data_IF_796891171495
#
_entry.id   IF_796891171495
#
_cell.length_a   1.000
_cell.length_b   1.000
_cell.length_c   1.000
_cell.angle_alpha   90.00
_cell.angle_beta   90.00
_cell.angle_gamma   90.00
#
_symmetry.space_group_name_H-M   'P 1'
#
loop_
_entity.id
_entity.type
_entity.pdbx_description
1 polymer ?
#
# COMPACT_ATOMS: atom_id res chain seq x y z
N UNK A 1 19.31 10.59 9.15
CA UNK A 1 17.58 11.27 9.47
C UNK A 1 16.49 10.84 8.22
N UNK A 2 15.26 10.02 8.28
CA UNK A 2 15.01 9.17 7.33
C UNK A 2 14.51 9.89 6.53
N UNK A 3 15.00 10.02 4.96
CA UNK A 3 13.84 10.84 3.97
C UNK A 3 13.32 9.62 3.05
N UNK A 4 12.67 9.20 4.03
CA UNK A 4 11.19 8.25 3.32
C UNK A 4 10.24 8.08 3.58
N UNK A 5 9.19 7.62 2.70
CA UNK A 5 7.74 7.71 3.29
C UNK A 5 7.23 6.56 4.58
N UNK A 6 6.04 6.70 4.55
CA UNK A 6 5.15 6.38 5.64
C UNK A 6 3.92 5.78 4.55
N UNK A 7 3.95 4.20 4.72
CA UNK A 7 2.95 3.64 4.01
C UNK A 7 2.06 2.24 4.99
N UNK A 8 1.03 2.70 4.74
CA UNK A 8 0.05 1.61 5.31
C UNK A 8 -1.14 0.92 4.47
N UNK A 9 -1.19 -0.47 4.49
CA UNK A 9 -2.16 -1.08 3.89
C UNK A 9 -3.14 -1.41 5.12
N UNK A 10 -4.36 -1.81 5.22
CA UNK A 10 -5.31 -2.00 5.57
C UNK A 10 -5.87 -2.85 5.12
N UNK A 11 -6.34 -3.66 5.79
CA UNK A 11 -6.56 -5.29 4.94
C UNK A 11 -7.95 -6.15 5.55
N UNK A 12 -8.63 -6.70 4.99
CA UNK A 12 -9.99 -7.59 5.96
C UNK A 12 -9.20 -8.86 5.51
N UNK A 13 -8.92 -9.64 7.22
CA UNK A 13 -8.46 -10.92 7.28
C UNK A 13 -8.88 -12.07 7.16
N UNK A 14 -10.12 -11.98 7.02
CA UNK A 14 -10.93 -12.71 6.99
C UNK A 14 -11.91 -12.92 5.32
N UNK A 15 -11.96 -12.05 4.74
CA UNK A 15 -11.88 -12.21 3.51
C UNK A 15 -10.39 -12.98 2.08
N UNK A 16 -9.33 -12.81 2.79
CA UNK A 16 -8.42 -13.66 2.32
C UNK A 16 -7.29 -12.61 1.63
N UNK A 17 -7.54 -11.25 2.28
CA UNK A 17 -6.67 -9.82 0.73
C UNK A 17 -5.29 -10.23 1.26
N UNK A 18 -4.40 -10.74 2.21
CA UNK A 18 -3.39 -10.71 2.53
C UNK A 18 -2.40 -10.90 1.82
N UNK A 19 -2.68 -12.06 0.82
CA UNK A 19 -2.23 -12.33 -0.64
C UNK A 19 -2.00 -11.04 -1.27
N UNK A 20 -2.82 -10.22 -1.35
CA UNK A 20 -3.00 -9.15 -2.16
C UNK A 20 -2.00 -7.93 -1.75
N UNK A 21 -1.91 -7.67 -0.42
CA UNK A 21 -1.61 -6.95 0.73
C UNK A 21 0.25 -7.04 0.58
N UNK A 22 0.97 -8.33 0.54
CA UNK A 22 2.28 -8.70 0.58
C UNK A 22 2.69 -8.62 -1.33
N UNK A 23 1.93 -9.05 -2.35
CA UNK A 23 2.02 -8.26 -3.39
C UNK A 23 2.36 -6.78 -3.30
N UNK A 24 1.78 -6.38 -2.61
CA UNK A 24 1.49 -4.77 -3.12
C UNK A 24 2.72 -4.53 -2.22
N UNK A 25 3.01 -4.93 -1.06
CA UNK A 25 3.91 -4.35 -0.30
C UNK A 25 5.22 -5.37 -1.33
N UNK A 26 5.41 -6.15 -1.90
CA UNK A 26 6.83 -6.43 -2.54
C UNK A 26 7.04 -5.69 -3.81
N UNK A 27 5.89 -5.50 -4.48
CA UNK A 27 5.95 -4.18 -5.98
C UNK A 27 6.46 -2.80 -4.93
N UNK A 28 6.62 -2.77 -3.99
CA UNK A 28 6.98 -1.27 -3.45
C UNK A 28 8.33 -1.31 -2.84
N UNK A 29 8.33 -2.21 -2.04
CA UNK A 29 10.07 -2.50 -1.30
C UNK A 29 10.93 -3.03 -2.37
N UNK A 30 10.64 -3.49 -3.24
CA UNK A 30 11.67 -3.80 -4.44
C UNK A 30 11.60 -2.61 -5.54
N UNK A 31 10.51 -1.82 -5.59
CA UNK A 31 11.27 -0.56 -6.46
C UNK A 31 11.56 0.80 -5.81
N UNK A 32 11.15 0.84 -4.82
CA UNK A 32 11.87 1.89 -3.55
C UNK A 32 12.23 1.86 -2.54
N UNK A 33 13.37 0.29 -2.44
CA UNK A 33 14.18 0.26 -1.65
C UNK A 33 14.87 1.30 -0.28
N UNK A 34 15.11 2.39 -0.46
CA UNK A 34 15.65 3.36 0.05
C UNK A 34 14.35 4.16 0.48
N UNK A 35 13.38 4.23 -0.27
CA UNK A 35 12.34 5.01 -0.42
C UNK A 35 11.07 5.30 0.41
N UNK A 36 11.16 4.49 1.30
CA UNK A 36 10.19 3.54 2.04
C UNK A 36 11.15 3.63 3.46
N UNK A 37 10.37 4.44 4.64
CA UNK A 37 11.28 4.41 5.92
C UNK A 37 10.40 3.42 6.64
N UNK A 38 8.83 3.52 6.16
CA UNK A 38 7.75 2.51 7.12
C UNK A 38 6.61 1.98 6.20
N UNK A 39 6.49 0.73 6.07
CA UNK A 39 5.35 0.25 5.61
C UNK A 39 4.54 -0.60 6.74
N UNK A 40 3.28 -0.33 6.91
CA UNK A 40 2.74 -0.92 8.00
C UNK A 40 1.38 -1.79 7.51
N UNK A 41 1.09 -2.98 7.76
CA UNK A 41 0.01 -3.77 8.45
C UNK A 41 -1.20 -3.60 8.56
N UNK A 42 -2.06 -3.14 8.63
CA UNK A 42 -3.24 -3.04 9.66
C UNK A 42 -4.36 -3.95 9.15
N UNK A 43 -4.87 -5.32 10.17
CA UNK A 43 -5.50 -5.75 9.87
C UNK A 43 -7.05 -5.46 10.12
N UNK A 44 -7.93 -5.47 9.43
CA UNK A 44 -9.12 -5.25 10.21
C UNK A 44 -10.20 -6.92 9.72
N UNK A 45 -11.55 -6.91 9.76
CA UNK A 45 -12.84 -8.09 10.24
C UNK A 45 -13.81 -7.86 9.56
N UNK A 46 -13.98 -8.73 8.80
CA UNK A 46 -15.30 -8.63 8.58
C UNK A 46 -15.18 -7.31 7.34
N UNK A 47 -15.14 -6.93 6.99
CA UNK A 47 -15.52 -5.42 6.33
C UNK A 47 -15.18 -5.48 4.76
N UNK A 48 -14.26 -6.23 4.46
CA UNK A 48 -14.18 -6.81 2.69
C UNK A 48 -13.57 -4.97 2.60
N UNK A 49 -12.86 -4.46 3.37
CA UNK A 49 -11.78 -3.63 3.13
C UNK A 49 -10.47 -3.70 2.55
N UNK A 50 -10.07 -2.69 1.96
CA UNK A 50 -8.17 -3.17 1.00
C UNK A 50 -8.15 -1.65 0.53
N UNK A 51 -7.21 -1.20 1.90
CA UNK A 51 -6.79 0.88 1.75
C UNK A 51 -5.29 0.73 1.84
N UNK A 52 -4.70 1.60 0.70
CA UNK A 52 -3.59 2.05 1.05
C UNK A 52 -3.71 3.76 1.10
N UNK A 53 -2.47 3.41 2.04
CA UNK A 53 -2.53 5.54 2.54
C UNK A 53 -0.75 5.57 2.67
N UNK A 54 -0.71 6.48 2.34
CA UNK A 54 0.49 7.88 2.08
C UNK A 54 0.36 8.42 3.28
N UNK A 55 1.42 8.25 4.43
CA UNK A 55 0.94 8.75 5.62
C UNK A 55 -0.57 8.89 6.27
N UNK A 56 -0.97 9.68 6.11
CA UNK A 56 -2.56 9.85 6.67
C UNK A 56 -3.46 10.25 5.31
N UNK A 57 -3.17 9.93 4.01
CA UNK A 57 -3.56 10.24 2.73
C UNK A 57 -4.14 8.51 2.27
N UNK A 58 -5.37 8.59 1.90
CA UNK A 58 -5.91 7.58 1.38
C UNK A 58 -5.70 7.81 -0.36
N UNK A 59 -4.70 6.95 -0.76
CA UNK A 59 -4.15 6.78 -1.92
C UNK A 59 -4.80 5.85 -2.66
N UNK A 60 -5.41 4.70 -2.18
CA UNK A 60 -6.19 3.70 -3.04
C UNK A 60 -7.56 3.14 -2.05
N UNK A 61 -8.08 3.32 -2.55
CA UNK A 61 -9.23 2.25 -1.79
C UNK A 61 -9.95 1.35 -2.39
N UNK A 62 -10.45 0.39 -2.25
CA UNK A 62 -11.00 -0.88 -3.16
C UNK A 62 -12.55 -0.72 -2.89
N UNK A 63 -13.03 0.13 -1.59
CA UNK A 63 -14.39 0.12 -2.06
C UNK A 63 -14.73 1.54 -2.88
N UNK A 64 -14.06 2.26 -3.07
CA UNK A 64 -14.14 3.66 -4.17
C UNK A 64 -13.78 2.78 -5.43
N UNK A 65 -12.62 2.21 -5.51
CA UNK A 65 -12.75 1.25 -7.02
C UNK A 65 -13.18 0.49 -7.03
N UNK A 66 -14.08 -0.47 -6.68
CA UNK A 66 -14.53 -1.29 -6.95
C UNK A 66 -13.98 -2.92 -7.29
N UNK A 67 -12.37 -2.85 -7.06
CA UNK A 67 -11.29 -3.44 -7.48
C UNK A 67 -10.35 -3.66 -6.35
N UNK A 68 -9.17 -4.60 -6.53
CA UNK A 68 -8.01 -4.26 -6.09
C UNK A 68 -7.27 -3.75 -7.01
N UNK A 69 -5.64 -3.09 -6.35
CA UNK A 69 -5.30 -2.80 -7.21
C UNK A 69 -4.31 -3.58 -8.39
N UNK A 70 -4.36 -2.84 -9.84
CA UNK A 70 -3.32 -3.55 -10.82
C UNK A 70 -1.87 -3.62 -10.42
N UNK A 71 -1.01 -4.40 -11.04
CA UNK A 71 0.15 -5.01 -10.69
C UNK A 71 0.73 -3.40 -11.02
N UNK A 72 1.83 -2.45 -9.80
CA UNK A 72 2.58 -2.05 -10.02
C UNK A 72 1.43 -0.53 -9.89
N UNK A 73 0.32 -0.75 -9.65
CA UNK A 73 -0.38 0.68 -10.04
C UNK A 73 -0.16 1.17 -8.72
N UNK A 74 0.09 1.26 -7.37
CA UNK A 74 0.01 1.58 -6.38
C UNK A 74 1.81 2.46 -6.35
N UNK A 75 2.64 1.91 -7.27
CA UNK A 75 3.69 2.31 -7.25
C UNK A 75 3.59 3.39 -8.34
N UNK A 76 3.13 3.39 -9.51
CA UNK A 76 2.76 4.99 -10.32
C UNK A 76 1.99 5.88 -9.54
N UNK A 77 1.25 5.54 -8.46
CA UNK A 77 0.30 6.47 -7.63
C UNK A 77 1.91 7.10 -6.66
N UNK A 78 2.69 6.44 -6.50
CA UNK A 78 3.92 6.95 -5.44
C UNK A 78 5.00 7.36 -6.27
N UNK A 79 5.22 7.29 -7.44
CA UNK A 79 6.31 7.97 -8.34
C UNK A 79 6.56 9.37 -8.43
N UNK A 80 5.53 10.41 -7.77
CA UNK A 80 5.63 12.02 -7.78
C UNK A 80 5.87 12.25 -5.98
N UNK A 81 6.00 11.37 -5.29
CA UNK A 81 5.99 11.94 -4.08
C UNK A 81 7.57 10.85 -3.09
N UNK A 82 8.23 9.84 -4.32
CA UNK A 82 9.29 9.33 -3.96
C UNK A 82 10.41 9.56 -4.86
N UNK A 83 11.54 10.19 -4.50
CA UNK A 83 12.70 10.51 -5.21
C UNK A 83 13.21 8.79 -5.48
N UNK A 84 13.20 8.46 -7.13
CA UNK A 84 14.42 7.67 -7.29
C UNK A 84 15.77 8.08 -7.46
N UNK A 85 16.58 8.02 -6.72
CA UNK A 85 18.16 8.15 -6.61
C UNK A 85 18.58 6.81 -7.86
#
# INVERSE_FOLDING_TARGET
MADGVSLRIEYCTSCGFLSVAMRVAEELLNRYRSGIAKLVFVPHFGDGSFDVYLDDECIFSKHEQGRFPERMEICEILEPYIRLI
#
